data_IF_928277185824
#
_entry.id   IF_928277185824
#
_cell.length_a   1.000
_cell.length_b   1.000
_cell.length_c   1.000
_cell.angle_alpha   90.00
_cell.angle_beta   90.00
_cell.angle_gamma   90.00
#
_symmetry.space_group_name_H-M   'P 1'
#
loop_
_entity.id
_entity.type
_entity.pdbx_description
1 polymer ?
#
# COMPACT_ATOMS: atom_id res chain seq x y z
N UNK A 1 15.87 2.96 10.54
CA UNK A 1 15.04 1.71 10.58
C UNK A 1 15.55 0.42 11.74
N UNK A 2 14.63 -0.35 11.97
CA UNK A 2 15.03 -1.26 13.18
C UNK A 2 15.15 -2.40 12.38
N UNK A 3 16.43 -3.36 13.33
CA UNK A 3 17.04 -4.48 12.80
C UNK A 3 15.61 -5.32 12.33
N UNK A 4 14.22 -5.51 12.93
CA UNK A 4 13.87 -6.11 12.99
C UNK A 4 12.94 -5.77 11.45
N UNK A 5 12.50 -4.71 11.42
CA UNK A 5 12.37 -4.27 9.94
C UNK A 5 13.02 -3.95 8.62
N UNK A 6 14.28 -4.06 8.99
CA UNK A 6 15.45 -4.51 7.72
C UNK A 6 15.24 -6.12 7.77
N UNK A 7 14.93 -7.12 8.41
CA UNK A 7 14.53 -8.71 8.09
C UNK A 7 13.62 -8.75 7.24
N UNK A 8 12.44 -8.13 7.76
CA UNK A 8 11.07 -7.72 7.50
C UNK A 8 11.78 -7.48 5.33
N UNK A 9 11.72 -6.24 5.68
CA UNK A 9 12.27 -6.08 4.20
C UNK A 9 13.04 -6.97 3.00
N UNK A 10 13.82 -7.43 3.95
CA UNK A 10 14.45 -8.43 3.09
C UNK A 10 14.01 -9.52 2.61
N UNK A 11 13.25 -9.75 3.23
CA UNK A 11 12.16 -11.56 3.58
C UNK A 11 11.21 -11.09 2.12
N UNK A 12 10.97 -9.99 2.09
CA UNK A 12 9.79 -9.75 1.15
C UNK A 12 10.01 -9.71 -0.48
N UNK A 13 10.10 -11.24 -0.94
CA UNK A 13 10.57 -11.31 -2.28
C UNK A 13 9.03 -10.31 -2.81
N UNK A 14 9.05 -10.16 -4.51
CA UNK A 14 8.03 -9.92 -5.37
C UNK A 14 6.87 -11.29 -5.24
N UNK A 15 7.39 -12.06 -5.72
CA UNK A 15 7.34 -14.01 -5.80
C UNK A 15 6.20 -13.75 -4.49
N UNK A 16 6.67 -13.80 -3.18
CA UNK A 16 6.09 -14.08 -1.81
C UNK A 16 4.53 -12.76 -1.86
N UNK A 17 4.68 -11.66 -2.53
CA UNK A 17 3.52 -10.43 -2.44
C UNK A 17 2.51 -11.18 -3.17
N UNK A 18 2.91 -11.46 -4.47
CA UNK A 18 1.97 -12.21 -5.69
C UNK A 18 0.89 -13.45 -5.03
N UNK A 19 2.06 -14.22 -4.84
CA UNK A 19 1.02 -15.46 -4.35
C UNK A 19 0.88 -15.52 -2.74
N UNK A 20 1.29 -14.61 -1.79
CA UNK A 20 0.59 -14.75 -0.09
C UNK A 20 0.18 -13.29 -0.15
N UNK A 21 -0.62 -12.76 -0.41
CA UNK A 21 -0.42 -11.27 -0.47
C UNK A 21 -1.21 -10.97 1.08
N UNK A 22 -1.91 -11.46 1.48
CA UNK A 22 -2.23 -11.37 2.86
C UNK A 22 -1.76 -11.69 4.05
N UNK A 23 -0.53 -12.98 3.81
CA UNK A 23 0.49 -12.55 4.66
C UNK A 23 1.54 -11.43 4.97
N UNK A 24 1.87 -11.29 3.67
CA UNK A 24 2.34 -10.63 3.02
C UNK A 24 1.88 -8.94 4.18
N UNK A 25 0.96 -8.86 3.95
CA UNK A 25 0.45 -7.58 4.24
C UNK A 25 0.35 -7.49 6.11
N UNK A 26 -0.17 -8.66 6.45
CA UNK A 26 -0.02 -9.21 7.79
C UNK A 26 1.24 -8.76 8.60
N UNK A 27 2.60 -8.98 7.60
CA UNK A 27 3.72 -8.56 8.17
C UNK A 27 4.49 -7.17 7.80
N UNK A 28 3.30 -6.63 6.62
CA UNK A 28 4.04 -5.21 6.80
C UNK A 28 2.97 -4.05 8.03
N UNK A 29 1.85 -5.04 8.22
CA UNK A 29 1.32 -3.95 9.53
C UNK A 29 2.10 -3.91 10.72
N UNK A 30 2.73 -4.92 10.95
CA UNK A 30 3.72 -4.88 11.61
C UNK A 30 4.71 -3.93 12.29
N UNK A 31 4.63 -2.81 10.28
CA UNK A 31 5.61 -2.15 10.53
C UNK A 31 5.32 -0.45 10.35
N UNK A 32 6.05 0.34 10.96
CA UNK A 32 5.89 1.56 10.90
C UNK A 32 5.38 2.10 9.04
N UNK A 33 4.91 3.11 9.05
CA UNK A 33 4.11 3.13 8.00
C UNK A 33 5.29 3.46 6.51
N UNK A 34 6.40 4.12 7.34
CA UNK A 34 7.75 4.57 6.21
C UNK A 34 7.97 3.08 5.50
N UNK A 35 8.47 2.31 7.06
CA UNK A 35 9.37 0.82 6.39
C UNK A 35 8.12 0.26 5.73
N UNK A 36 6.96 -0.02 5.60
CA UNK A 36 6.14 -0.52 5.20
C UNK A 36 6.06 -0.17 3.60
N UNK A 37 5.66 0.98 3.43
CA UNK A 37 6.36 1.71 2.37
C UNK A 37 7.38 1.67 1.29
N UNK A 38 8.64 1.56 2.62
CA UNK A 38 9.54 1.67 1.36
C UNK A 38 9.74 -0.21 1.09
N UNK A 39 9.42 -0.65 1.91
CA UNK A 39 8.99 -2.18 1.50
C UNK A 39 8.75 -2.67 0.33
N UNK A 40 7.18 -2.08 -0.12
CA UNK A 40 6.56 -2.52 -1.26
C UNK A 40 7.27 -1.31 -2.31
N UNK A 41 7.77 -0.13 -2.14
CA UNK A 41 7.92 0.72 -3.69
C UNK A 41 8.78 -0.16 -4.70
N UNK A 42 9.77 -0.30 -4.16
CA UNK A 42 10.99 -1.05 -5.20
C UNK A 42 9.79 -2.45 -5.92
N UNK A 43 8.70 -2.81 -5.35
CA UNK A 43 8.38 -3.63 -6.51
C UNK A 43 7.57 -3.67 -7.66
N UNK A 44 6.90 -4.77 -8.79
CA UNK A 44 6.21 -4.16 -9.67
C UNK A 44 4.71 -4.00 -9.09
N UNK A 45 4.29 -3.12 -9.87
CA UNK A 45 2.98 -1.98 -9.61
C UNK A 45 2.12 -3.14 -9.46
N UNK A 46 1.49 -4.43 -10.17
CA UNK A 46 1.09 -5.64 -9.83
C UNK A 46 1.10 -5.97 -8.51
N UNK A 47 2.63 -6.61 -7.77
CA UNK A 47 2.74 -6.81 -6.43
C UNK A 47 2.36 -5.99 -5.61
N UNK A 48 2.48 -4.69 -5.66
CA UNK A 48 1.93 -3.48 -5.04
C UNK A 48 0.60 -3.64 -4.70
N UNK A 49 -0.20 -3.66 -5.52
CA UNK A 49 -1.90 -3.66 -5.88
C UNK A 49 -2.12 -5.07 -4.77
N UNK A 50 -1.63 -6.00 -5.44
CA UNK A 50 -2.27 -7.16 -4.42
C UNK A 50 -2.07 -6.80 -3.15
N UNK A 51 -0.81 -6.81 -2.52
CA UNK A 51 -0.92 -6.55 -1.35
C UNK A 51 -1.41 -5.65 -0.61
N UNK A 52 -1.58 -4.44 -1.11
CA UNK A 52 -2.22 -3.01 -1.07
C UNK A 52 -3.85 -2.98 -0.44
N UNK A 53 -4.18 -3.61 -1.29
CA UNK A 53 -6.01 -4.07 -1.61
C UNK A 53 -6.45 -5.33 -0.25
N UNK A 54 -5.63 -5.72 0.41
CA UNK A 54 -6.03 -6.75 1.48
C UNK A 54 -5.25 -5.97 2.57
N UNK A 55 -4.39 -5.38 2.99
CA UNK A 55 -4.41 -4.27 3.52
C UNK A 55 -5.39 -3.64 4.47
N UNK A 56 -5.32 -3.51 5.99
CA UNK A 56 -6.36 -3.04 6.73
C UNK A 56 -6.96 -1.30 6.35
N UNK A 57 -7.76 -1.38 6.17
CA UNK A 57 -7.95 0.43 5.52
C UNK A 57 -7.27 1.47 6.25
N UNK A 58 -6.83 1.50 7.26
CA UNK A 58 -6.25 2.51 8.20
C UNK A 58 -4.90 2.29 7.27
N UNK A 59 -3.98 1.26 7.58
CA UNK A 59 -2.85 1.05 7.43
C UNK A 59 -2.86 0.81 5.73
N UNK A 60 -3.61 0.89 5.07
CA UNK A 60 -3.88 1.09 3.71
C UNK A 60 -3.33 2.63 2.91
N UNK A 61 -4.31 3.54 4.09
CA UNK A 61 -4.50 4.97 3.65
C UNK A 61 -3.15 5.68 4.13
N UNK A 62 -2.41 5.20 5.27
CA UNK A 62 -1.50 5.71 5.49
C UNK A 62 -0.14 5.25 4.64
N UNK A 63 -0.18 4.04 4.25
CA UNK A 63 0.80 3.78 3.43
C UNK A 63 0.78 4.35 1.71
N UNK A 64 -0.40 4.22 1.63
CA UNK A 64 -0.37 5.37 -0.20
C UNK A 64 -0.05 6.98 0.11
N UNK A 65 -0.03 7.67 1.30
CA UNK A 65 0.42 8.30 1.02
C UNK A 65 1.72 8.31 1.64
N UNK A 66 2.70 7.42 1.96
CA UNK A 66 3.60 7.69 2.03
C UNK A 66 4.62 6.77 0.74
N UNK A 67 3.57 6.24 -0.26
CA UNK A 67 4.34 5.76 -1.63
C UNK A 67 4.92 6.78 -2.42
N UNK A 68 5.59 6.74 -3.66
CA UNK A 68 5.52 7.72 -5.03
C UNK A 68 4.50 7.91 -5.33
N UNK A 69 4.19 9.29 -5.39
CA UNK A 69 2.95 9.44 -5.77
C UNK A 69 2.25 9.23 -7.15
N UNK A 70 2.81 9.08 -8.15
CA UNK A 70 2.65 8.11 -9.38
C UNK A 70 2.26 6.36 -8.97
N UNK A 71 3.15 6.22 -8.22
CA UNK A 71 2.74 4.64 -7.67
C UNK A 71 1.30 4.66 -7.15
N UNK A 72 1.22 5.42 -6.04
CA UNK A 72 0.28 5.80 -5.24
C UNK A 72 -1.50 6.19 -6.22
N UNK A 73 -1.36 6.61 -7.01
CA UNK A 73 -1.95 6.98 -7.75
C UNK A 73 -2.69 5.52 -8.77
N UNK A 74 -1.91 5.39 -9.52
CA UNK A 74 -1.61 3.64 -10.03
C UNK A 74 -2.60 2.70 -8.99
N UNK A 75 -1.38 2.62 -7.77
CA UNK A 75 -3.07 1.54 -6.71
C UNK A 75 -3.72 1.84 -6.79
N UNK A 76 -4.34 3.13 -6.38
CA UNK A 76 -5.39 3.64 -6.08
C UNK A 76 -6.39 3.41 -7.36
N UNK A 77 -5.73 3.46 -8.33
CA UNK A 77 -7.12 3.25 -10.16
C UNK A 77 -7.37 1.67 -9.83
N UNK A 78 -6.05 0.79 -9.80
CA UNK A 78 -6.11 -0.29 -10.40
C UNK A 78 -6.41 -1.33 -9.37
N UNK A 79 -6.42 -0.82 -7.88
CA UNK A 79 -6.93 -2.12 -6.78
C UNK A 79 -8.55 -2.34 -6.86
N UNK A 80 -9.01 -3.24 -6.52
CA UNK A 80 -9.72 -3.44 -6.09
C UNK A 80 -11.06 -2.80 -5.39
N UNK A 81 -12.22 -1.77 -6.45
CA UNK A 81 -12.47 -0.57 -6.15
C UNK A 81 -13.29 -0.71 -4.47
N UNK A 82 -13.68 -1.96 -4.10
CA UNK A 82 -13.67 -1.60 -2.53
C UNK A 82 -12.86 -1.64 -1.54
N UNK A 83 -11.41 -1.85 -1.75
CA UNK A 83 -10.35 -1.50 -0.90
C UNK A 83 -10.19 -0.26 -1.42
N UNK A 84 -10.16 0.30 -2.45
CA UNK A 84 -9.49 1.89 -2.93
C UNK A 84 -10.89 2.77 -1.75
N UNK A 85 -12.36 2.55 -2.18
CA UNK A 85 -13.13 2.98 -1.41
C UNK A 85 -12.99 3.08 0.04
N UNK A 86 -12.87 1.89 0.58
CA UNK A 86 -12.37 1.76 2.17
C UNK A 86 -11.17 2.38 2.69
N UNK A 87 -10.06 2.73 2.29
CA UNK A 87 -9.03 3.51 2.26
C UNK A 87 -9.27 4.81 2.01
N UNK A 88 -9.83 5.66 0.84
CA UNK A 88 -10.39 6.92 0.72
C UNK A 88 -10.95 7.37 1.96
N UNK A 89 -11.70 6.49 2.34
CA UNK A 89 -12.79 6.85 3.73
C UNK A 89 -11.92 7.15 4.48
N UNK A 90 -11.04 6.79 4.73
CA UNK A 90 -10.07 7.22 6.30
C UNK A 90 -9.74 8.49 5.93
N UNK A 91 -9.25 9.07 4.71
CA UNK A 91 -8.91 10.42 4.56
C UNK A 91 -10.27 11.75 5.12
N UNK A 92 -9.85 13.12 5.03
CA UNK A 92 -10.67 14.03 5.33
C UNK A 92 -11.30 14.07 3.93
N UNK A 93 -12.19 15.07 3.91
CA UNK A 93 -12.94 15.22 2.60
C UNK A 93 -12.25 15.73 1.67
N UNK A 94 -11.40 16.81 1.69
CA UNK A 94 -10.70 17.81 1.41
C UNK A 94 -9.31 16.54 0.88
N UNK A 95 -8.69 15.76 1.82
CA UNK A 95 -7.65 14.95 1.20
C UNK A 95 -7.68 13.65 0.02
N UNK A 96 -9.47 13.36 0.31
CA UNK A 96 -10.05 12.27 -0.48
C UNK A 96 -10.44 12.98 -1.98
N UNK A 97 -11.03 13.83 -1.90
CA UNK A 97 -11.16 14.50 -3.23
C UNK A 97 -9.92 15.06 -4.04
N UNK A 98 -8.75 15.21 -3.74
CA UNK A 98 -7.50 15.35 -3.88
C UNK A 98 -7.05 14.45 -4.44
N UNK A 99 -6.92 12.94 -3.98
CA UNK A 99 -6.63 11.94 -4.62
C UNK A 99 -7.77 11.34 -5.62
N UNK A 100 -9.33 11.73 -5.69
CA UNK A 100 -9.60 10.94 -6.73
C UNK A 100 -10.05 12.06 -7.81
N UNK A 101 -9.61 13.31 -7.95
CA UNK A 101 -9.03 13.76 -8.57
C UNK A 101 -7.52 13.58 -9.19
N UNK A 102 -6.86 13.44 -8.69
CA UNK A 102 -5.82 12.53 -9.33
C UNK A 102 -5.85 11.52 -9.88
N UNK A 103 -6.80 10.76 -9.75
CA UNK A 103 -7.19 9.14 -10.38
C UNK A 103 -7.80 9.19 -11.59
N UNK A 104 -8.80 10.26 -11.45
CA UNK A 104 -9.99 10.86 -12.55
C UNK A 104 -8.80 11.02 -14.03
N UNK A 105 -9.53 10.64 -15.04
CA UNK A 105 -8.97 10.46 -16.38
C UNK A 105 -8.98 12.10 -16.47
#
# INVERSE_FOLDING_TARGET
>A
MSAEAASVIAALTERFLLDFPRDAARELELLPTEAAAEALAPHAERAIVRVWEVLAPDVASAVLVELPQATAIRVLAEADPIASVAALLQYDRETRERWLNAVAP
#
